data_IF_012080958816
#
_entry.id   IF_012080958816
#
_cell.length_a   1.000
_cell.length_b   1.000
_cell.length_c   1.000
_cell.angle_alpha   90.00
_cell.angle_beta   90.00
_cell.angle_gamma   90.00
#
_symmetry.space_group_name_H-M   'P 1'
#
loop_
_entity.id
_entity.type
_entity.pdbx_description
1 polymer ?
#
# COMPACT_ATOMS: atom_id res chain seq x y z
N UNK A 1 21.60 -5.93 13.41
CA UNK A 1 20.90 -6.56 14.09
C UNK A 1 19.74 -6.60 12.82
N UNK A 2 18.89 -7.11 12.19
CA UNK A 2 17.77 -7.22 11.16
C UNK A 2 16.31 -7.07 12.49
N UNK A 3 15.78 -6.35 12.16
CA UNK A 3 14.68 -6.03 12.72
C UNK A 3 13.35 -6.44 11.91
N UNK A 4 12.43 -7.61 12.57
CA UNK A 4 11.53 -7.50 12.00
C UNK A 4 10.18 -6.55 12.40
N UNK A 5 9.53 -6.61 11.11
CA UNK A 5 9.05 -5.11 11.18
C UNK A 5 8.04 -5.33 10.32
N UNK A 6 6.72 -4.89 10.85
CA UNK A 6 5.56 -5.00 9.66
C UNK A 6 4.86 -3.78 9.51
N UNK A 7 4.43 -3.74 8.17
CA UNK A 7 3.87 -2.34 7.27
C UNK A 7 2.77 -2.79 6.87
N UNK A 8 2.46 -2.17 6.27
CA UNK A 8 0.72 -1.33 5.77
C UNK A 8 0.98 -1.23 4.25
N UNK A 9 0.35 -2.02 3.56
CA UNK A 9 0.28 -2.25 1.88
C UNK A 9 -0.90 -1.69 1.51
N UNK A 10 -1.37 -0.63 0.17
CA UNK A 10 -2.94 -1.21 -0.20
C UNK A 10 -2.42 -0.96 -1.71
N UNK A 11 -2.92 -2.47 -1.95
CA UNK A 11 -3.32 -2.08 -3.94
C UNK A 11 -4.61 -1.57 -4.25
N UNK A 12 -3.75 -0.17 -4.82
CA UNK A 12 -5.21 0.75 -4.99
C UNK A 12 -6.12 0.15 -6.14
N UNK A 13 -7.23 1.38 -6.74
CA UNK A 13 -7.98 0.95 -7.52
C UNK A 13 -7.71 0.61 -9.03
N UNK A 14 -6.49 1.64 -9.41
CA UNK A 14 -6.06 1.48 -10.94
C UNK A 14 -5.57 -0.09 -10.93
N UNK A 15 -5.14 -0.39 -10.02
CA UNK A 15 -4.04 -1.88 -10.41
C UNK A 15 -5.62 -3.23 -10.18
N UNK A 16 -6.27 -3.00 -9.63
CA UNK A 16 -7.28 -4.06 -9.23
C UNK A 16 -8.32 -3.89 -10.63
N UNK A 17 -7.97 -2.88 -11.25
CA UNK A 17 -9.17 -2.34 -12.49
C UNK A 17 -7.89 -3.07 -14.07
N UNK A 18 -6.42 -3.28 -13.45
CA UNK A 18 -5.71 -3.75 -14.75
C UNK A 18 -5.63 -5.12 -14.21
N UNK A 19 -6.69 -5.92 -13.36
CA UNK A 19 -6.30 -7.32 -13.20
C UNK A 19 -4.66 -7.36 -12.50
N UNK A 20 -4.45 -6.44 -11.51
CA UNK A 20 -2.84 -6.75 -11.30
C UNK A 20 -2.49 -7.25 -9.76
N UNK A 21 -3.70 -7.73 -9.04
CA UNK A 21 -4.07 -7.95 -8.31
C UNK A 21 -2.88 -9.39 -7.45
N UNK A 22 -3.14 -10.31 -8.55
CA UNK A 22 -2.24 -11.61 -8.62
C UNK A 22 -0.67 -11.18 -8.64
N UNK A 23 -0.45 -10.90 -9.63
CA UNK A 23 1.04 -10.14 -9.83
C UNK A 23 1.89 -9.56 -8.47
N UNK A 24 1.06 -8.27 -8.14
CA UNK A 24 1.53 -7.86 -6.99
C UNK A 24 1.37 -8.62 -6.04
N UNK A 25 0.96 -9.66 -5.40
CA UNK A 25 1.05 -10.36 -4.54
C UNK A 25 2.53 -11.20 -3.72
N UNK A 26 2.05 -12.10 -5.52
CA UNK A 26 3.19 -12.64 -6.40
C UNK A 26 4.49 -11.93 -5.74
N UNK A 27 4.38 -11.18 -6.04
CA UNK A 27 6.04 -9.69 -5.75
C UNK A 27 5.91 -9.95 -4.13
N UNK A 28 5.34 -9.63 -3.50
CA UNK A 28 5.44 -9.92 -1.97
C UNK A 28 5.94 -10.93 -1.73
N UNK A 29 5.13 -12.04 -1.82
CA UNK A 29 5.88 -13.61 -1.76
C UNK A 29 7.23 -13.57 -2.06
N UNK A 30 7.63 -13.71 -3.44
CA UNK A 30 8.44 -14.00 -3.78
C UNK A 30 9.66 -13.47 -3.05
N UNK A 31 9.65 -12.15 -3.04
CA UNK A 31 10.44 -10.91 -2.12
C UNK A 31 10.50 -11.21 -0.76
N UNK A 32 10.21 -12.21 -0.46
CA UNK A 32 10.48 -12.70 1.37
C UNK A 32 9.16 -12.21 2.18
N UNK A 33 8.35 -10.99 1.93
CA UNK A 33 7.80 -10.80 2.89
C UNK A 33 6.47 -11.80 3.14
N UNK A 34 6.07 -11.86 4.18
CA UNK A 34 4.84 -13.02 4.94
C UNK A 34 3.69 -11.75 4.85
N UNK A 35 2.86 -12.65 4.02
CA UNK A 35 1.25 -11.81 4.75
C UNK A 35 0.43 -12.54 6.08
N UNK A 36 0.59 -11.51 6.81
CA UNK A 36 -0.43 -11.85 7.97
C UNK A 36 -1.74 -11.71 7.75
N UNK A 37 -2.01 -10.92 7.00
CA UNK A 37 -3.44 -10.45 6.51
C UNK A 37 -3.71 -9.82 5.66
N UNK A 38 -4.58 -9.89 4.66
CA UNK A 38 -5.59 -9.76 3.60
C UNK A 38 -6.96 -9.30 3.03
N UNK A 39 -7.60 -8.14 2.84
CA UNK A 39 -8.71 -8.19 2.85
C UNK A 39 -9.08 -7.07 1.51
N UNK A 40 -10.34 -7.44 0.68
CA UNK A 40 -10.41 -6.84 -0.19
C UNK A 40 -11.55 -5.76 0.23
N UNK A 41 -12.00 -4.69 0.16
CA UNK A 41 -12.50 -3.74 0.34
C UNK A 41 -13.00 -2.93 0.05
N UNK A 42 -13.71 -1.55 -0.24
CA UNK A 42 -14.43 -0.16 -0.72
C UNK A 42 -14.37 0.60 0.52
N UNK A 43 -13.62 1.21 0.51
CA UNK A 43 -13.73 2.53 1.61
C UNK A 43 -14.57 4.00 1.23
N UNK A 44 -15.62 4.39 2.08
CA UNK A 44 -15.85 5.50 1.86
C UNK A 44 -15.01 6.91 1.88
N UNK A 45 -15.17 8.24 1.28
CA UNK A 45 -14.76 9.11 1.03
C UNK A 45 -14.34 9.67 2.31
N UNK A 46 -14.70 9.72 3.24
CA UNK A 46 -14.64 9.89 4.75
C UNK A 46 -13.71 8.85 5.52
N UNK A 47 -13.57 7.74 5.52
CA UNK A 47 -12.67 7.31 5.79
C UNK A 47 -11.19 7.17 4.93
N UNK A 48 -11.22 7.21 3.52
CA UNK A 48 -10.18 7.73 2.83
C UNK A 48 -9.77 8.66 3.74
N UNK A 49 -10.49 10.45 3.62
CA UNK A 49 -10.43 11.29 4.79
C UNK A 49 -9.44 11.06 5.59
N UNK A 50 -10.02 10.61 6.33
CA UNK A 50 -8.92 9.95 7.98
C UNK A 50 -7.94 9.10 8.13
N UNK A 51 -7.74 7.83 6.85
CA UNK A 51 -6.22 7.38 6.40
C UNK A 51 -5.22 8.65 5.84
N UNK A 52 -5.54 9.34 4.73
CA UNK A 52 -4.61 10.38 4.59
C UNK A 52 -4.76 11.56 5.34
N UNK A 53 -5.26 12.24 6.61
CA UNK A 53 -5.32 12.93 7.20
C UNK A 53 -4.19 13.24 7.51
N UNK A 54 -2.78 13.06 7.54
CA UNK A 54 -1.65 13.73 7.71
C UNK A 54 -1.65 14.98 6.40
N UNK A 55 -2.04 14.52 5.42
CA UNK A 55 -1.78 15.02 4.34
C UNK A 55 -3.24 16.32 4.03
N UNK A 56 -3.83 16.42 4.87
CA UNK A 56 -5.08 17.36 4.63
C UNK A 56 -4.51 18.49 3.82
N UNK A 57 -3.22 19.05 4.69
CA UNK A 57 -3.19 20.36 3.86
C UNK A 57 -2.48 20.55 2.56
N UNK A 58 -2.55 19.12 2.35
CA UNK A 58 -1.89 18.99 0.52
C UNK A 58 -2.81 19.17 -0.55
N UNK A 59 -2.15 20.34 -1.90
CA UNK A 59 -3.32 20.33 -2.86
C UNK A 59 -4.05 18.81 -3.39
N UNK A 60 -3.54 18.06 -3.53
CA UNK A 60 -3.80 16.40 -4.07
C UNK A 60 -4.10 15.43 -3.02
N UNK A 61 -4.78 16.45 -1.88
CA UNK A 61 -5.47 15.27 -0.89
C UNK A 61 -6.96 14.98 -1.09
N UNK A 62 -8.00 15.97 -2.23
CA UNK A 62 -9.12 15.83 -2.15
C UNK A 62 -8.94 14.89 -3.29
N UNK A 63 -8.33 14.94 -4.90
CA UNK A 63 -8.18 14.19 -5.84
C UNK A 63 -7.68 12.95 -5.24
N UNK A 64 -6.62 12.33 -4.46
CA UNK A 64 -6.38 11.01 -3.50
C UNK A 64 -7.38 10.74 -2.81
N UNK A 65 -8.40 11.03 -2.24
CA UNK A 65 -9.49 10.45 -1.25
C UNK A 65 -10.61 10.16 -2.50
N UNK A 66 -10.68 11.14 -3.53
CA UNK A 66 -11.75 10.63 -4.15
C UNK A 66 -11.09 9.20 -4.90
N UNK A 67 -10.11 9.23 -5.48
CA UNK A 67 -9.51 8.05 -5.98
C UNK A 67 -9.69 6.89 -5.11
N UNK A 68 -9.25 6.65 -3.77
CA UNK A 68 -8.87 6.11 -3.16
C UNK A 68 -10.30 5.01 -2.66
N UNK A 69 -11.74 6.40 -3.10
CA UNK A 69 -12.83 5.49 -2.34
C UNK A 69 -13.62 5.08 -3.95
N UNK A 70 -12.85 5.11 -4.92
CA UNK A 70 -13.58 5.45 -6.18
C UNK A 70 -14.27 3.92 -6.31
N UNK A 71 -13.28 2.76 -6.11
CA UNK A 71 -14.10 1.67 -5.99
C UNK A 71 -12.79 0.56 -5.28
N UNK A 72 -12.80 -0.37 -5.50
CA UNK A 72 -12.39 -1.94 -4.39
C UNK A 72 -10.94 -1.42 -4.22
N UNK A 73 -10.26 -1.75 -3.08
CA UNK A 73 -8.78 -1.45 -2.47
C UNK A 73 -8.59 -3.14 -2.36
N UNK A 74 -7.32 -3.82 -1.84
CA UNK A 74 -7.02 -4.64 -0.93
C UNK A 74 -5.49 -3.82 -0.25
N UNK A 75 -6.31 -4.40 0.95
CA UNK A 75 -5.47 -3.75 1.79
C UNK A 75 -4.76 -5.11 2.63
N UNK A 76 -3.03 -4.99 2.44
CA UNK A 76 -2.34 -6.30 3.52
C UNK A 76 -1.54 -5.92 4.36
N UNK A 77 -1.46 -6.69 5.32
CA UNK A 77 -0.59 -6.34 6.62
C UNK A 77 0.76 -7.29 6.19
N UNK A 78 2.12 -6.78 5.95
CA UNK A 78 2.88 -8.12 5.62
C UNK A 78 4.23 -7.34 6.32
N UNK A 79 4.66 -8.84 6.86
CA UNK A 79 6.11 -8.58 7.70
C UNK A 79 7.37 -9.43 7.57
N UNK A 80 8.46 -8.66 7.40
CA UNK A 80 9.72 -8.89 6.85
C UNK A 80 10.49 -8.14 7.84
N UNK A 81 11.84 -8.70 7.97
CA UNK A 81 12.90 -7.96 7.98
C UNK A 81 13.01 -6.81 7.45
N UNK A 82 13.35 -6.09 7.91
CA UNK A 82 13.57 -4.49 7.36
C UNK A 82 12.15 -4.16 6.20
N UNK A 83 11.04 -4.31 6.88
CA UNK A 83 10.20 -4.43 5.69
C UNK A 83 9.77 -3.57 5.00
N UNK A 84 9.69 -2.03 5.69
CA UNK A 84 9.23 -0.52 5.27
C UNK A 84 10.53 -0.58 4.67
N UNK A 85 11.55 -0.25 4.82
CA UNK A 85 12.32 -0.32 3.64
C UNK A 85 12.25 -1.03 2.55
N UNK A 86 12.26 -2.22 2.78
CA UNK A 86 12.42 -3.61 1.31
C UNK A 86 10.96 -3.01 0.93
N UNK A 87 9.82 -3.22 1.17
CA UNK A 87 8.64 -2.40 0.19
C UNK A 87 8.92 -1.40 -0.34
N UNK A 88 9.40 -0.41 -0.39
CA UNK A 88 9.07 0.68 -0.69
C UNK A 88 10.00 0.60 -1.86
N UNK A 89 11.22 -0.07 -1.65
CA UNK A 89 11.92 -0.41 -3.04
C UNK A 89 11.11 -1.40 -3.96
N UNK A 90 10.60 -2.36 -3.62
CA UNK A 90 9.75 -2.96 -4.41
C UNK A 90 9.03 -2.42 -5.46
N UNK A 91 8.06 -1.55 -4.57
CA UNK A 91 7.13 -0.34 -4.90
C UNK A 91 7.75 0.08 -5.75
N UNK A 92 8.93 0.93 -6.34
CA UNK A 92 9.67 1.48 -7.20
C UNK A 92 9.20 3.41 -6.67
N UNK A 93 9.49 3.86 -7.32
CA UNK A 93 9.62 6.00 -7.59
C UNK A 93 7.84 5.65 -7.60
N UNK A 94 7.38 6.98 -6.46
CA UNK A 94 5.92 7.46 -6.78
C UNK A 94 5.69 7.48 -8.20
N UNK A 95 6.52 8.23 -9.27
CA UNK A 95 6.38 8.31 -10.33
C UNK A 95 7.02 7.42 -11.39
N UNK A 96 6.08 6.82 -11.74
CA UNK A 96 6.68 5.50 -12.06
C UNK A 96 8.07 5.68 -13.37
N UNK A 97 7.66 6.79 -14.04
CA UNK A 97 8.52 7.24 -15.15
C UNK A 97 9.94 7.38 -14.74
N UNK A 98 9.90 7.52 -13.52
CA UNK A 98 11.26 7.20 -12.16
C UNK A 98 11.51 5.91 -11.59
N UNK A 99 10.35 5.21 -11.98
CA UNK A 99 10.64 3.84 -10.98
C UNK A 99 11.86 2.88 -12.25
N UNK A 100 12.28 2.20 -11.36
CA UNK A 100 13.56 1.07 -11.74
C UNK A 100 12.73 0.10 -12.31
N UNK A 101 12.88 -0.54 -13.62
CA UNK A 101 12.71 -1.93 -13.50
C UNK A 101 12.40 -2.91 -12.87
N UNK A 102 11.32 -3.70 -12.89
CA UNK A 102 11.20 -4.68 -12.22
C UNK A 102 10.64 -4.11 -10.79
N UNK A 103 10.25 -3.22 -10.98
CA UNK A 103 8.83 -2.41 -9.49
C UNK A 103 7.72 -2.70 -10.27
N UNK A 104 6.95 -2.64 -9.38
CA UNK A 104 5.56 -2.67 -8.72
C UNK A 104 5.08 -1.40 -9.49
N UNK A 105 5.25 -0.02 -9.37
CA UNK A 105 5.28 0.43 -9.69
C UNK A 105 5.48 1.16 -11.81
N UNK A 106 7.05 0.31 -11.89
CA UNK A 106 7.17 0.37 -13.20
C UNK A 106 6.30 -0.21 -14.03
N UNK A 107 5.88 -1.16 -13.94
CA UNK A 107 5.25 -2.18 -14.23
C UNK A 107 4.02 -1.83 -14.50
N UNK A 108 3.04 -1.45 -13.04
CA UNK A 108 1.33 -1.25 -13.46
C UNK A 108 0.67 0.29 -13.34
N UNK A 109 2.17 0.84 -12.31
CA UNK A 109 1.41 2.71 -12.43
C UNK A 109 1.46 3.00 -13.68
N UNK A 110 0.04 4.11 -13.52
CA UNK A 110 -0.01 5.04 -14.83
C UNK A 110 0.41 6.02 -15.07
N UNK A 111 0.54 6.81 -13.78
CA UNK A 111 1.21 8.18 -13.56
C UNK A 111 1.73 8.14 -12.24
N UNK A 112 2.07 9.46 -11.52
CA UNK A 112 2.10 9.84 -10.18
C UNK A 112 0.96 9.62 -9.34
N UNK A 113 -0.54 9.79 -9.67
CA UNK A 113 -1.55 10.01 -9.59
C UNK A 113 -2.02 8.76 -9.06
N UNK A 114 -2.01 7.91 -10.11
CA UNK A 114 -2.83 6.40 -10.55
C UNK A 114 -1.35 5.34 -10.42
N UNK A 115 -0.72 4.93 -9.06
CA UNK A 115 0.52 4.66 -9.17
C UNK A 115 0.64 3.16 -8.28
N UNK A 116 -0.35 2.59 -8.35
CA UNK A 116 -1.27 0.98 -8.28
C UNK A 116 -1.06 0.82 -6.75
N UNK A 117 -0.02 1.19 -6.18
CA UNK A 117 0.21 0.92 -4.77
C UNK A 117 1.02 2.04 -3.84
N UNK A 118 0.22 1.77 -2.28
CA UNK A 118 0.61 2.55 -1.41
C UNK A 118 1.46 1.67 -0.01
N UNK A 119 2.03 1.70 0.38
CA UNK A 119 3.44 1.22 1.42
C UNK A 119 3.69 2.51 2.57
N UNK A 120 3.38 1.95 3.74
CA UNK A 120 4.01 2.33 4.90
C UNK A 120 5.64 3.39 4.53
N UNK A 121 5.23 4.29 5.40
CA UNK A 121 6.93 5.50 4.91
C UNK A 121 8.02 4.97 6.31
N UNK A 122 7.50 4.94 7.19
CA UNK A 122 8.00 5.14 8.50
C UNK A 122 7.35 3.80 9.76
N UNK A 123 8.10 3.12 11.26
CA UNK A 123 6.94 2.29 11.69
C UNK A 123 5.84 3.44 12.33
N UNK A 124 6.27 4.34 12.91
CA UNK A 124 4.95 5.23 13.24
C UNK A 124 4.01 4.83 12.20
N UNK A 125 4.20 5.32 10.70
CA UNK A 125 3.01 5.59 10.05
C UNK A 125 2.56 4.16 10.04
N UNK A 126 3.14 2.72 10.13
CA UNK A 126 3.17 1.66 10.17
C UNK A 126 1.69 1.28 10.83
N UNK A 127 1.77 1.43 12.02
CA UNK A 127 1.51 1.20 12.96
C UNK A 127 0.25 1.93 13.21
N UNK A 128 -0.44 3.02 12.55
CA UNK A 128 -1.60 3.79 12.91
C UNK A 128 -1.88 2.93 11.45
N UNK A 129 -1.51 2.76 10.12
CA UNK A 129 -2.02 2.41 8.93
C UNK A 129 -2.71 0.90 8.91
N UNK A 130 -1.85 0.17 9.84
CA UNK A 130 -1.94 -1.52 10.01
C UNK A 130 -3.40 -1.58 11.18
N UNK A 131 -3.20 -0.48 12.21
CA UNK A 131 -4.91 -0.25 13.01
C UNK A 131 -5.81 0.51 12.42
N UNK A 132 -5.95 0.90 11.56
CA UNK A 132 -7.26 1.44 10.67
C UNK A 132 -7.62 0.33 9.33
N UNK A 133 -6.84 -0.53 9.53
CA UNK A 133 -7.65 -1.73 8.48
C UNK A 133 -7.93 -3.01 9.22
N UNK A 134 -7.10 -3.27 9.88
CA UNK A 134 -6.93 -4.27 10.31
C UNK A 134 -7.32 -4.74 12.35
N UNK A 135 -7.80 -5.24 12.79
CA UNK A 135 -8.39 -5.12 14.06
C UNK A 135 -6.90 -6.20 14.51
N UNK A 136 -7.04 -6.19 16.03
CA UNK A 136 -5.61 -6.87 16.34
C UNK A 136 -5.33 -8.27 16.47
N UNK A 137 -6.77 -9.12 16.83
CA UNK A 137 -6.45 -10.59 16.55
C UNK A 137 -6.67 -10.58 15.05
N UNK A 138 -6.42 -10.01 14.44
CA UNK A 138 -6.37 -10.36 12.99
C UNK A 138 -4.47 -10.33 12.20
N UNK A 139 -3.97 -9.97 13.42
CA UNK A 139 -2.40 -9.56 13.37
C UNK A 139 -2.20 -10.45 14.29
N UNK A 140 -2.70 -11.02 14.87
CA UNK A 140 -2.19 -12.18 16.37
C UNK A 140 -1.19 -13.27 15.70
N UNK A 141 -0.46 -13.07 15.02
CA UNK A 141 0.09 -14.37 14.65
C UNK A 141 1.50 -15.07 14.68
#
# INVERSE_FOLDING_TARGET
MKTLERTLTIIKPDAIKKNAVGDIIEQFEKNGFRILAMKMLEISKHQAEQFYAVHAHRPFYNSLTNFMSSGPIVALALEKENAIADLRKLMGATNPAQAEEGTIRKKWATNIEFNAIHGSDADETARFELSFFFAGYELAK
#
